data_IF_298624834607
#
_entry.id   IF_298624834607
#
_cell.length_a   1.000
_cell.length_b   1.000
_cell.length_c   1.000
_cell.angle_alpha   90.00
_cell.angle_beta   90.00
_cell.angle_gamma   90.00
#
_symmetry.space_group_name_H-M   'P 1'
#
loop_
_entity.id
_entity.type
_entity.pdbx_description
1 polymer ?
#
# COMPACT_ATOMS: atom_id res chain seq x y z
N UNK A 1 -1.53 -8.93 19.71
CA UNK A 1 -0.72 -7.59 19.92
C UNK A 1 -1.98 -6.61 20.46
N UNK A 2 -1.47 -6.14 21.26
CA UNK A 2 -2.65 -5.30 22.14
C UNK A 2 -2.50 -3.62 22.00
N UNK A 3 -1.39 -3.14 20.49
CA UNK A 3 -1.43 -2.12 19.63
C UNK A 3 -2.59 -1.33 19.19
N UNK A 4 -3.46 -2.02 18.85
CA UNK A 4 -4.26 -1.33 17.68
C UNK A 4 -5.49 -0.81 18.27
N UNK A 5 -5.99 -0.36 19.71
CA UNK A 5 -7.37 -0.20 20.15
C UNK A 5 -7.28 1.09 20.58
N UNK A 6 -6.79 1.82 19.98
CA UNK A 6 -7.20 3.07 20.27
C UNK A 6 -6.29 3.89 18.50
N UNK A 7 -6.81 4.02 17.41
CA UNK A 7 -6.11 4.19 16.02
C UNK A 7 -7.35 5.43 15.77
N UNK A 8 -7.28 6.02 16.55
CA UNK A 8 -8.76 7.49 15.87
C UNK A 8 -8.07 8.22 15.12
N UNK A 9 -6.75 8.10 14.16
CA UNK A 9 -6.05 8.86 13.18
C UNK A 9 -5.23 7.92 12.09
N UNK A 10 -5.58 7.96 11.13
CA UNK A 10 -4.87 7.33 10.18
C UNK A 10 -3.98 7.24 9.69
N UNK A 11 -3.92 9.00 9.26
CA UNK A 11 -2.68 9.46 9.26
C UNK A 11 -1.44 9.23 9.66
N UNK A 12 -1.79 9.28 11.06
CA UNK A 12 -0.97 8.97 11.96
C UNK A 12 0.03 7.17 11.60
N UNK A 13 -1.16 6.61 11.76
CA UNK A 13 -0.60 5.11 11.10
C UNK A 13 0.04 5.29 9.70
N UNK A 14 -0.41 6.06 8.49
CA UNK A 14 0.16 6.30 7.30
C UNK A 14 1.61 6.82 7.38
N UNK A 15 1.90 7.86 8.30
CA UNK A 15 2.86 8.45 8.28
C UNK A 15 4.15 7.79 8.73
N UNK A 16 3.80 7.15 10.43
CA UNK A 16 4.74 6.35 10.81
C UNK A 16 4.98 4.97 9.84
N UNK A 17 3.93 4.87 8.80
CA UNK A 17 4.94 3.61 7.77
C UNK A 17 5.53 3.69 7.50
N UNK A 18 4.68 5.02 6.37
CA UNK A 18 6.18 5.97 5.66
C UNK A 18 7.59 5.92 5.54
N UNK A 19 7.28 6.67 7.09
CA UNK A 19 8.96 7.21 8.08
C UNK A 19 10.01 6.20 8.05
N UNK A 20 8.82 4.56 8.73
CA UNK A 20 9.57 3.22 8.82
C UNK A 20 10.36 2.89 7.43
N UNK A 21 9.22 2.68 6.50
CA UNK A 21 9.47 2.15 5.02
C UNK A 21 11.03 3.26 4.74
N UNK A 22 11.01 4.31 4.72
CA UNK A 22 12.00 5.02 4.49
C UNK A 22 13.18 4.78 4.95
N UNK A 23 13.11 4.64 6.64
CA UNK A 23 14.26 4.47 7.01
C UNK A 23 14.98 2.98 6.72
N UNK A 24 14.31 2.02 6.28
CA UNK A 24 14.71 0.86 6.14
C UNK A 24 15.32 0.99 4.56
N UNK A 25 14.65 1.51 3.70
CA UNK A 25 14.72 1.53 2.54
C UNK A 25 16.63 2.35 2.35
N UNK A 26 16.45 3.47 2.95
CA UNK A 26 17.95 4.21 3.30
C UNK A 26 18.88 3.31 3.72
N UNK A 27 18.33 2.89 4.75
CA UNK A 27 19.69 1.59 5.35
C UNK A 27 20.23 0.52 4.15
N UNK A 28 18.89 0.52 3.31
CA UNK A 28 19.15 -0.52 2.44
C UNK A 28 20.35 -0.02 1.40
N UNK A 29 19.82 1.14 0.77
CA UNK A 29 20.47 2.07 -0.11
C UNK A 29 21.86 2.09 0.07
N UNK A 30 22.69 2.46 1.44
CA UNK A 30 23.42 2.46 1.77
C UNK A 30 25.25 2.08 0.83
N UNK A 31 24.56 0.82 1.77
CA UNK A 31 25.39 -0.47 1.01
C UNK A 31 25.12 -0.82 -0.38
N UNK A 32 23.85 -0.87 -1.18
CA UNK A 32 23.91 -1.31 -2.54
C UNK A 32 23.73 -0.67 -3.23
N UNK A 33 23.85 0.32 -3.37
CA UNK A 33 23.48 1.58 -4.11
C UNK A 33 24.74 2.91 -4.25
N UNK A 34 25.51 3.61 -5.30
CA UNK A 34 26.01 4.37 -5.23
C UNK A 34 25.13 5.92 -5.59
N UNK A 35 25.58 6.58 -4.26
CA UNK A 35 24.79 7.71 -3.94
C UNK A 35 25.25 8.62 -4.82
N UNK A 36 24.74 9.19 -5.59
CA UNK A 36 25.46 10.22 -6.95
C UNK A 36 24.17 11.60 -6.69
N UNK A 37 24.58 12.37 -5.79
CA UNK A 37 23.93 13.45 -5.31
C UNK A 37 23.16 14.40 -6.73
N UNK A 38 24.20 14.08 -7.66
CA UNK A 38 23.69 14.81 -9.20
C UNK A 38 22.71 14.07 -9.65
N UNK A 39 22.31 13.04 -9.66
CA UNK A 39 21.14 11.86 -10.40
C UNK A 39 20.14 12.45 -9.38
N UNK A 40 20.20 12.26 -8.19
CA UNK A 40 19.04 12.79 -7.58
C UNK A 40 18.83 13.67 -6.97
N UNK A 41 18.95 15.00 -7.17
CA UNK A 41 18.58 16.17 -7.95
C UNK A 41 17.99 16.18 -8.92
N UNK A 42 18.73 15.71 -10.10
CA UNK A 42 18.10 15.74 -11.38
C UNK A 42 16.50 14.78 -11.33
N UNK A 43 16.42 13.82 -10.46
CA UNK A 43 15.14 12.75 -10.27
C UNK A 43 14.56 13.40 -9.44
N UNK A 44 14.93 14.54 -8.66
CA UNK A 44 14.62 15.40 -7.38
C UNK A 44 12.71 15.47 -7.82
N UNK A 45 12.28 15.87 -9.18
CA UNK A 45 10.38 16.40 -9.45
C UNK A 45 10.25 14.72 -9.33
N UNK A 46 10.22 14.08 -10.35
CA UNK A 46 9.59 13.09 -10.22
C UNK A 46 9.42 12.07 -8.92
N UNK A 47 10.53 12.23 -7.88
CA UNK A 47 10.58 12.15 -6.55
C UNK A 47 9.41 12.61 -5.62
N UNK A 48 9.69 13.57 -5.85
CA UNK A 48 8.65 14.79 -5.18
C UNK A 48 7.04 14.58 -5.45
N UNK A 49 6.71 14.12 -7.26
CA UNK A 49 5.60 14.23 -7.94
C UNK A 49 4.88 12.65 -7.18
N UNK A 50 5.94 11.61 -7.49
CA UNK A 50 5.64 10.28 -6.49
C UNK A 50 4.88 10.54 -5.13
N UNK A 51 5.94 10.96 -4.16
CA UNK A 51 5.94 10.89 -2.75
C UNK A 51 4.97 11.98 -2.14
N UNK A 52 4.29 13.48 -2.87
CA UNK A 52 3.24 13.90 -2.63
C UNK A 52 1.72 13.70 -3.08
N UNK A 53 2.26 13.27 -4.59
CA UNK A 53 0.78 13.19 -5.05
C UNK A 53 -0.10 11.61 -4.74
N UNK A 54 1.08 10.92 -5.04
CA UNK A 54 0.87 9.21 -4.97
C UNK A 54 1.20 9.10 -3.60
N UNK A 55 2.03 8.83 -2.52
CA UNK A 55 2.51 8.66 -1.25
C UNK A 55 1.96 9.54 -0.50
N UNK A 56 1.38 10.20 -0.27
CA UNK A 56 1.09 11.38 0.90
C UNK A 56 -0.40 11.60 0.33
N UNK A 57 -0.98 12.47 -0.69
CA UNK A 57 -2.51 13.22 -1.28
C UNK A 57 -3.24 11.64 -1.04
N UNK A 58 -2.62 10.81 -2.21
CA UNK A 58 -3.58 9.53 -2.38
C UNK A 58 -3.91 8.55 -1.56
N UNK A 59 -2.70 8.35 -0.59
CA UNK A 59 -2.89 7.49 -0.03
C UNK A 59 -3.70 7.76 1.65
N UNK A 60 -3.77 9.04 1.66
CA UNK A 60 -4.09 9.81 2.82
C UNK A 60 -5.85 9.98 2.49
N UNK A 61 -6.29 10.49 1.14
CA UNK A 61 -7.46 10.05 0.58
C UNK A 61 -8.04 8.74 0.67
N UNK A 62 -7.37 7.88 0.40
CA UNK A 62 -7.98 6.17 0.48
C UNK A 62 -8.16 5.99 2.27
N UNK A 63 -7.21 6.45 3.00
CA UNK A 63 -7.36 5.93 4.26
C UNK A 63 -8.11 6.60 5.35
N UNK A 64 -8.88 8.09 4.61
CA UNK A 64 -10.14 8.44 4.80
C UNK A 64 -10.89 7.59 4.21
N UNK A 65 -11.34 7.55 3.16
CA UNK A 65 -12.04 6.73 2.38
C UNK A 65 -12.50 5.51 2.48
N UNK A 66 -11.58 4.89 3.36
CA UNK A 66 -11.61 3.62 3.90
C UNK A 66 -12.65 3.85 5.55
N UNK A 67 -12.60 4.84 6.06
CA UNK A 67 -13.47 4.85 6.89
C UNK A 67 -14.84 5.13 7.00
N UNK A 68 -15.33 5.47 5.75
CA UNK A 68 -16.48 5.93 5.30
C UNK A 68 -17.28 4.27 4.75
N UNK A 69 -16.74 3.17 4.50
CA UNK A 69 -17.06 2.16 3.56
C UNK A 69 -16.40 1.12 4.20
N UNK A 70 -17.53 -0.76 4.05
CA UNK A 70 -16.93 -1.56 4.79
C UNK A 70 -15.98 -2.41 3.79
N UNK A 71 -14.98 -3.02 4.71
CA UNK A 71 -13.79 -3.67 4.27
C UNK A 71 -13.97 -4.72 2.80
N UNK A 72 -14.97 -5.17 2.27
CA UNK A 72 -15.34 -6.06 1.08
C UNK A 72 -15.46 -4.73 0.16
N UNK A 73 -16.09 -3.57 0.38
CA UNK A 73 -16.62 -2.29 -0.35
C UNK A 73 -15.33 -2.01 -0.85
N UNK A 74 -13.72 -1.47 -0.28
CA UNK A 74 -12.60 -0.92 -0.16
C UNK A 74 -12.02 -1.50 -0.49
N UNK A 75 -11.74 -3.27 -0.44
CA UNK A 75 -11.47 -4.43 -1.45
C UNK A 75 -11.12 -4.20 -2.83
N UNK A 76 -12.87 -4.03 -3.01
CA UNK A 76 -12.97 -3.75 -4.49
C UNK A 76 -12.63 -2.83 -5.03
N UNK A 77 -12.44 -1.31 -4.76
CA UNK A 77 -12.39 -0.10 -5.06
C UNK A 77 -10.65 0.00 -4.71
N UNK A 78 -9.86 -0.97 -4.07
CA UNK A 78 -8.15 -0.80 -4.20
C UNK A 78 -7.89 -1.94 -5.25
N UNK A 79 -8.84 -2.74 -5.27
CA UNK A 79 -8.59 -4.22 -6.34
C UNK A 79 -8.79 -2.98 -8.00
N UNK A 80 -9.37 -1.99 -8.34
CA UNK A 80 -10.15 -1.56 -9.24
C UNK A 80 -8.98 -0.51 -9.82
N UNK A 81 -8.19 0.03 -8.78
CA UNK A 81 -7.27 0.77 -9.03
C UNK A 81 -6.35 0.47 -9.67
N UNK A 82 -5.37 -0.90 -9.31
CA UNK A 82 -4.37 -1.49 -10.60
C UNK A 82 -5.14 -1.47 -11.62
N UNK A 83 -6.38 -1.65 -12.37
CA UNK A 83 -6.79 -1.28 -13.60
C UNK A 83 -6.33 -0.23 -14.40
N UNK A 84 -6.36 1.22 -13.65
CA UNK A 84 -6.33 2.15 -13.29
C UNK A 84 -4.60 2.80 -13.58
N UNK A 85 -4.22 2.03 -12.96
CA UNK A 85 -2.36 1.97 -12.75
C UNK A 85 -1.95 1.45 -13.70
N UNK A 86 -2.54 0.16 -14.78
CA UNK A 86 -2.36 -0.47 -16.22
C UNK A 86 -2.41 0.44 -16.82
N UNK A 87 -3.93 1.21 -17.24
CA UNK A 87 -4.26 1.68 -17.96
C UNK A 87 -3.33 3.13 -18.40
N UNK A 88 -3.25 3.85 -17.51
CA UNK A 88 -2.23 4.85 -17.53
C UNK A 88 -0.66 4.73 -17.15
N UNK A 89 -0.30 3.65 -16.84
CA UNK A 89 1.20 2.99 -17.34
C UNK A 89 0.98 3.03 -18.33
N UNK A 90 0.31 2.20 -19.29
CA UNK A 90 -0.14 1.70 -20.45
C UNK A 90 -0.04 2.86 -21.54
N UNK A 91 -0.52 3.77 -21.32
CA UNK A 91 -0.82 5.19 -21.79
C UNK A 91 0.13 6.57 -21.70
N UNK A 92 0.76 6.61 -20.48
CA UNK A 92 1.75 7.53 -20.28
C UNK A 92 3.01 7.23 -20.55
N UNK A 93 3.73 5.38 -20.04
CA UNK A 93 4.62 5.17 -19.50
C UNK A 93 4.66 4.42 -21.39
N UNK A 94 3.94 3.52 -22.06
CA UNK A 94 3.99 2.94 -23.36
C UNK A 94 4.37 1.79 -23.20
N UNK A 95 4.20 1.22 -21.15
CA UNK A 95 4.88 0.14 -21.13
C UNK A 95 3.28 -1.34 -21.51
N UNK A 96 4.26 -2.18 -21.83
CA UNK A 96 3.48 -3.41 -21.86
C UNK A 96 3.29 -4.43 -20.80
N UNK A 97 2.35 -4.85 -20.32
CA UNK A 97 2.96 -5.80 -19.19
C UNK A 97 3.97 -6.84 -19.21
N UNK A 98 4.69 -6.92 -18.93
CA UNK A 98 6.10 -7.73 -18.71
C UNK A 98 5.57 -9.10 -18.06
N UNK A 99 6.06 -10.45 -18.74
CA UNK A 99 5.66 -11.42 -18.01
C UNK A 99 5.87 -11.44 -16.69
N UNK A 100 7.02 -10.39 -16.00
CA UNK A 100 7.67 -9.86 -14.27
C UNK A 100 6.14 -9.30 -14.09
N UNK A 101 5.91 -8.97 -14.12
CA UNK A 101 3.73 -7.77 -14.40
C UNK A 101 3.10 -9.26 -13.50
N UNK A 102 2.94 -9.99 -14.41
CA UNK A 102 2.09 -11.28 -14.64
C UNK A 102 2.57 -12.28 -13.16
N UNK A 103 3.64 -12.17 -12.36
CA UNK A 103 4.00 -12.94 -11.69
C UNK A 103 4.24 -12.22 -10.56
N UNK A 104 4.24 -10.98 -10.36
CA UNK A 104 4.02 -10.01 -9.09
C UNK A 104 2.55 -9.89 -8.89
N UNK A 105 1.75 -9.82 -9.98
CA UNK A 105 0.38 -10.08 -9.36
C UNK A 105 0.07 -11.35 -8.90
N UNK A 106 0.63 -12.87 -9.69
CA UNK A 106 -0.16 -13.79 -8.76
C UNK A 106 0.80 -13.30 -7.93
N UNK A 107 1.73 -13.29 -7.02
CA UNK A 107 2.41 -12.75 -5.98
C UNK A 107 1.18 -12.04 -4.70
N UNK A 108 1.19 -10.65 -4.91
CA UNK A 108 0.20 -10.09 -4.34
C UNK A 108 -1.60 -11.09 -3.99
N UNK A 109 -1.60 -11.44 -5.39
CA UNK A 109 -2.88 -12.52 -4.95
C UNK A 109 -3.41 -13.28 -4.37
N UNK A 110 -1.76 -14.48 -3.93
CA UNK A 110 -1.50 -15.37 -3.17
C UNK A 110 -1.24 -14.58 -1.78
N UNK A 111 -0.82 -13.18 -1.83
CA UNK A 111 -0.77 -12.44 -0.38
C UNK A 111 -2.32 -12.12 -0.15
N UNK A 112 -3.00 -11.99 -0.70
CA UNK A 112 -4.55 -11.22 -0.11
C UNK A 112 -4.86 -12.63 0.22
N UNK A 113 -5.26 -13.77 -0.52
CA UNK A 113 -5.87 -14.78 -0.78
C UNK A 113 -5.51 -15.75 1.13
N UNK A 114 -4.33 -15.45 1.33
CA UNK A 114 -3.77 -15.94 2.84
C UNK A 114 -4.32 -15.26 3.66
N UNK A 115 -4.27 -13.65 3.76
CA UNK A 115 -4.51 -12.71 4.36
C UNK A 115 -5.96 -12.97 5.11
N UNK A 116 -7.02 -12.72 3.65
CA UNK A 116 -8.20 -13.53 3.87
C UNK A 116 -8.70 -14.77 4.31
N UNK A 117 -8.06 -16.04 4.04
CA UNK A 117 -8.15 -17.47 4.81
C UNK A 117 -7.42 -17.39 6.49
N UNK A 118 -6.46 -16.62 6.71
CA UNK A 118 -6.37 -16.55 7.80
C UNK A 118 -6.45 -16.64 9.17
N UNK A 119 -7.84 -15.24 9.10
CA UNK A 119 -8.27 -15.09 9.85
C UNK A 119 -9.99 -16.11 10.40
N UNK A 120 -10.19 -16.57 9.42
CA UNK A 120 -11.11 -17.38 8.70
C UNK A 120 -10.87 -19.25 9.22
N UNK A 121 -9.17 -19.17 9.41
CA UNK A 121 -8.98 -20.30 9.65
C UNK A 121 -8.24 -20.19 11.66
N UNK A 122 -7.77 -19.32 11.67
CA UNK A 122 -7.18 -18.98 13.28
C UNK A 122 -7.70 -18.08 13.95
N UNK A 123 -9.31 -17.38 13.65
CA UNK A 123 -10.66 -17.11 14.02
C UNK A 123 -11.60 -17.54 14.67
N UNK A 124 -11.31 -18.77 15.51
CA UNK A 124 -11.99 -19.27 16.76
C UNK A 124 -13.10 -18.34 16.83
N UNK A 125 -14.50 -18.75 16.26
CA UNK A 125 -15.86 -17.94 16.71
C UNK A 125 -15.57 -17.53 18.07
N UNK A 126 -15.39 -16.23 18.76
CA UNK A 126 -16.13 -15.96 19.37
C UNK A 126 -17.47 -14.66 19.52
N UNK A 127 -18.23 -15.41 19.21
CA UNK A 127 -19.70 -14.90 19.05
C UNK A 127 -20.18 -15.19 20.24
N UNK A 128 -19.97 -13.58 21.00
CA UNK A 128 -20.66 -13.78 22.27
C UNK A 128 -21.66 -12.47 22.25
N UNK A 129 -22.44 -12.84 21.79
CA UNK A 129 -24.17 -12.33 22.29
C UNK A 129 -24.07 -11.81 23.47
N UNK A 130 -24.28 -10.46 23.67
CA UNK A 130 -24.85 -10.33 25.05
C UNK A 130 -26.56 -10.33 24.60
N UNK A 131 -27.24 -11.45 24.99
CA UNK A 131 -28.54 -11.96 25.49
C UNK A 131 -28.40 -10.74 26.71
N UNK A 132 -29.80 -10.27 26.42
CA UNK A 132 -30.96 -9.46 27.39
C UNK A 132 -29.94 -8.47 28.33
#
# INVERSE_FOLDING_TARGET
>A
GRGASGAGRPVTLAVTQFAICAAIAFAWALPFEKIDLSAVLSAAPDILYAGIFSGGIAFTLQAIGQRYTTAPQAAIFLSSESIFAALFGALFLGERIAVAGLAGCGLIFIAIIGTEILPAVVGGRKLTSPAE
#
